data_IF_498843808663
#
_entry.id   IF_498843808663
#
_cell.length_a   1.000
_cell.length_b   1.000
_cell.length_c   1.000
_cell.angle_alpha   90.00
_cell.angle_beta   90.00
_cell.angle_gamma   90.00
#
_symmetry.space_group_name_H-M   'P 1'
#
loop_
_entity.id
_entity.type
_entity.pdbx_description
1 polymer ?
#
# COMPACT_ATOMS: atom_id res chain seq x y z
N UNK A 1 7.58 13.46 3.51
CA UNK A 1 8.87 13.25 4.07
C UNK A 1 9.64 12.09 3.42
N UNK A 2 11.10 12.36 3.45
CA UNK A 2 11.59 11.84 2.83
C UNK A 2 12.61 10.53 3.75
N UNK A 3 12.66 9.20 3.31
CA UNK A 3 13.00 8.37 3.95
C UNK A 3 14.88 8.76 3.95
N UNK A 4 15.94 8.61 4.83
CA UNK A 4 17.10 8.67 4.28
C UNK A 4 17.71 7.17 3.79
N UNK A 5 16.96 5.94 4.20
CA UNK A 5 17.43 5.26 3.67
C UNK A 5 16.16 4.23 3.87
N UNK A 6 15.94 3.16 2.86
CA UNK A 6 14.92 2.35 2.53
C UNK A 6 15.62 0.93 2.07
N UNK A 7 15.57 -0.29 2.92
CA UNK A 7 16.55 -1.93 2.39
C UNK A 7 15.08 -2.35 2.57
N UNK A 8 15.15 -3.30 1.37
CA UNK A 8 14.16 -3.97 1.27
C UNK A 8 14.63 -5.61 1.83
N UNK A 9 13.58 -6.14 3.20
CA UNK A 9 13.77 -7.48 3.95
C UNK A 9 12.98 -8.49 3.16
N UNK A 10 13.06 -9.65 3.90
CA UNK A 10 12.33 -10.90 3.40
C UNK A 10 10.68 -10.54 3.56
N UNK A 11 10.62 -10.11 4.03
CA UNK A 11 8.98 -9.51 4.82
C UNK A 11 8.58 -8.06 4.55
N UNK A 12 9.57 -7.31 4.39
CA UNK A 12 9.15 -6.04 3.97
C UNK A 12 10.30 -4.82 3.96
N UNK A 13 10.58 -3.84 4.83
CA UNK A 13 11.38 -2.81 4.79
C UNK A 13 11.81 -2.51 6.13
N UNK A 14 12.97 -2.28 6.22
CA UNK A 14 14.09 -1.49 7.68
C UNK A 14 14.43 0.44 6.73
N UNK A 15 13.66 1.18 7.19
CA UNK A 15 13.78 2.49 7.29
C UNK A 15 14.29 3.02 8.15
N UNK A 16 15.16 4.32 7.68
CA UNK A 16 15.52 5.21 8.64
C UNK A 16 15.43 6.20 8.22
N UNK A 17 14.24 7.08 9.39
CA UNK A 17 13.61 8.04 9.53
C UNK A 17 14.39 9.37 9.67
N UNK A 18 13.89 10.93 8.46
CA UNK A 18 15.03 11.59 8.66
C UNK A 18 14.96 12.06 10.18
N UNK A 19 15.61 13.18 10.43
CA UNK A 19 16.25 13.35 11.87
C UNK A 19 14.82 14.78 12.04
N UNK A 20 14.89 14.52 13.44
CA UNK A 20 13.35 15.18 14.06
C UNK A 20 11.90 14.13 14.04
N UNK A 21 11.95 13.01 13.28
CA UNK A 21 10.61 12.17 13.21
C UNK A 21 11.04 10.81 14.26
N UNK A 22 10.77 10.56 15.10
CA UNK A 22 10.35 9.74 15.61
C UNK A 22 9.57 8.44 15.33
N UNK A 23 10.28 7.33 15.03
CA UNK A 23 9.49 5.84 14.72
C UNK A 23 8.48 5.65 15.86
N UNK A 24 7.45 5.22 14.97
CA UNK A 24 6.49 4.46 16.06
C UNK A 24 5.65 3.82 15.54
N UNK A 25 5.05 2.69 16.95
CA UNK A 25 4.65 1.56 16.78
C UNK A 25 3.37 1.71 15.81
N UNK A 26 2.66 0.38 15.44
CA UNK A 26 1.82 0.38 14.65
C UNK A 26 1.29 -0.07 13.24
N UNK A 27 -0.23 0.03 12.65
CA UNK A 27 -0.21 0.24 11.75
C UNK A 27 0.20 1.02 10.67
N UNK A 28 0.83 0.76 9.19
CA UNK A 28 1.52 1.73 8.46
C UNK A 28 1.37 1.82 7.05
N UNK A 29 1.10 2.79 6.34
CA UNK A 29 1.06 2.87 4.80
C UNK A 29 2.46 3.05 4.56
N UNK A 30 3.25 2.66 3.47
CA UNK A 30 4.62 2.75 3.10
C UNK A 30 4.15 2.69 1.32
N UNK A 31 4.67 4.21 1.07
CA UNK A 31 4.03 4.60 -0.09
C UNK A 31 5.31 4.83 -1.49
N UNK A 32 5.44 4.09 -2.57
CA UNK A 32 6.54 4.72 -3.17
C UNK A 32 6.22 5.28 -4.32
N UNK A 33 6.69 6.10 -4.91
CA UNK A 33 6.48 6.74 -6.09
C UNK A 33 7.61 6.58 -7.08
N UNK A 34 7.52 6.18 -8.41
CA UNK A 34 8.09 6.14 -9.43
C UNK A 34 7.69 7.06 -10.39
N UNK A 35 8.41 7.57 -11.21
CA UNK A 35 8.10 8.69 -11.66
C UNK A 35 8.90 8.56 -13.00
N UNK A 36 8.42 9.03 -14.01
CA UNK A 36 8.52 8.93 -15.75
C UNK A 36 10.26 10.04 -15.85
N UNK A 37 10.31 10.14 -17.09
CA UNK A 37 11.42 11.35 -17.20
C UNK A 37 10.47 12.61 -17.22
N UNK A 38 11.58 13.73 -16.39
CA UNK A 38 10.82 14.87 -16.72
C UNK A 38 9.40 14.93 -15.84
N UNK A 39 9.22 13.92 -14.87
CA UNK A 39 8.01 13.84 -14.17
C UNK A 39 6.66 13.81 -14.83
N UNK A 40 6.91 13.44 -15.94
CA UNK A 40 5.61 13.41 -16.46
C UNK A 40 4.62 12.50 -16.42
N UNK A 41 4.69 11.55 -15.78
CA UNK A 41 3.84 10.79 -14.72
C UNK A 41 4.26 10.09 -13.73
N UNK A 42 3.68 9.49 -13.32
CA UNK A 42 3.97 9.06 -11.57
C UNK A 42 3.35 7.27 -11.32
N UNK A 43 3.53 6.41 -11.27
CA UNK A 43 3.22 5.51 -10.43
C UNK A 43 3.56 5.19 -8.90
N UNK A 44 2.37 4.52 -8.06
CA UNK A 44 2.47 4.29 -6.57
C UNK A 44 2.26 2.81 -6.65
N UNK A 45 3.19 2.43 -6.20
CA UNK A 45 3.21 1.00 -5.00
C UNK A 45 2.34 1.43 -3.15
N UNK A 46 1.45 1.03 -3.05
CA UNK A 46 1.16 1.48 -2.00
C UNK A 46 1.38 -0.28 -0.97
N UNK A 47 2.16 0.01 0.10
CA UNK A 47 2.12 -1.77 0.81
C UNK A 47 1.10 -0.90 2.10
N UNK A 48 0.66 -1.92 3.00
CA UNK A 48 0.13 -1.76 3.96
C UNK A 48 0.79 -3.10 4.95
N UNK A 49 0.77 -2.93 6.07
CA UNK A 49 1.05 -3.73 7.00
C UNK A 49 1.08 -3.45 9.02
N UNK A 50 2.38 -3.27 9.32
CA UNK A 50 2.64 -2.99 10.69
C UNK A 50 3.97 -2.66 11.14
N UNK A 51 4.71 -1.90 12.10
CA UNK A 51 5.33 -1.16 12.16
C UNK A 51 6.54 -1.55 13.31
N UNK A 52 7.26 -1.45 13.19
CA UNK A 52 8.10 -1.55 14.99
C UNK A 52 9.15 -0.39 14.98
N UNK A 53 9.18 0.60 16.08
CA UNK A 53 9.78 1.62 16.00
C UNK A 53 10.56 2.03 17.37
N UNK A 54 11.96 2.15 16.99
CA UNK A 54 13.11 2.69 17.64
C UNK A 54 13.92 3.94 17.60
N UNK A 55 13.46 5.33 17.72
CA UNK A 55 14.36 6.49 17.53
C UNK A 55 14.21 6.89 15.88
N UNK A 56 15.09 6.36 15.53
CA UNK A 56 15.24 6.92 14.09
C UNK A 56 15.07 5.52 12.96
N UNK A 57 14.58 4.95 13.37
CA UNK A 57 14.52 3.59 12.86
C UNK A 57 13.30 2.64 13.28
N UNK A 58 12.42 2.33 11.52
CA UNK A 58 11.57 2.07 11.49
C UNK A 58 11.36 0.72 10.84
N UNK A 59 11.25 -0.40 11.10
CA UNK A 59 11.12 -2.15 10.74
C UNK A 59 9.60 -2.03 10.35
N UNK A 60 9.37 -2.37 8.89
CA UNK A 60 8.09 -2.50 8.25
C UNK A 60 7.67 -3.95 8.06
N UNK A 61 7.08 -4.75 8.42
CA UNK A 61 6.25 -5.81 8.20
C UNK A 61 5.21 -5.76 6.73
N UNK A 62 5.48 -5.98 5.71
CA UNK A 62 4.52 -5.92 4.56
C UNK A 62 3.58 -7.16 4.72
N UNK A 63 1.77 -6.45 4.80
CA UNK A 63 1.23 -8.21 4.79
C UNK A 63 0.38 -7.78 3.16
N UNK A 64 0.35 -6.39 2.52
CA UNK A 64 -0.32 -6.82 1.23
C UNK A 64 0.18 -5.20 0.43
N UNK A 65 0.19 -5.38 -0.55
CA UNK A 65 -0.20 -4.49 -1.66
C UNK A 65 -1.77 -3.46 -1.34
N UNK A 66 -1.79 -2.02 -1.42
CA UNK A 66 -2.95 -1.65 -1.35
C UNK A 66 -3.65 -1.70 -2.85
N UNK A 67 -2.87 -2.13 -3.92
CA UNK A 67 -3.37 -2.24 -5.44
C UNK A 67 -4.49 -3.71 -4.98
N UNK A 68 -4.74 -4.14 -3.66
CA UNK A 68 -5.27 -4.81 -3.38
C UNK A 68 -6.39 -4.31 -3.03
N UNK A 69 -7.92 -4.31 -3.01
CA UNK A 69 -9.19 -3.86 -2.17
C UNK A 69 -9.40 -4.55 -0.91
N UNK A 70 -9.70 -3.87 0.19
CA UNK A 70 -9.99 -4.14 1.05
C UNK A 70 -10.98 -3.60 1.70
N UNK A 71 -12.55 -4.90 1.68
CA UNK A 71 -13.71 -4.36 2.03
C UNK A 71 -13.63 -3.65 3.57
N UNK A 72 -14.39 -2.47 3.89
CA UNK A 72 -14.30 -1.97 5.34
C UNK A 72 -15.11 -2.20 5.99
N UNK A 73 -14.87 -2.68 7.34
CA UNK A 73 -15.68 -3.29 8.46
C UNK A 73 -17.23 -2.34 8.48
N UNK A 74 -18.08 -3.53 8.69
CA UNK A 74 -19.82 -2.93 8.62
C UNK A 74 -20.53 -2.73 7.68
N UNK A 75 -21.52 -3.35 8.27
CA UNK A 75 -23.14 -3.66 7.43
C UNK A 75 -23.31 -2.55 5.60
N UNK A 76 -23.36 -0.96 6.39
CA UNK A 76 -24.07 -0.15 5.25
C UNK A 76 -23.04 0.33 4.53
N UNK A 77 -21.38 0.54 4.91
CA UNK A 77 -20.26 0.66 4.26
C UNK A 77 -19.96 -0.07 3.94
N UNK A 78 -19.79 -1.22 3.21
CA UNK A 78 -19.80 -3.14 2.68
C UNK A 78 -20.70 -2.73 1.44
N UNK A 79 -22.79 -1.94 1.75
CA UNK A 79 -23.56 -2.13 0.23
C UNK A 79 -22.81 -0.94 -0.68
N UNK A 80 -22.62 -0.45 -0.02
CA UNK A 80 -21.82 0.92 -1.16
C UNK A 80 -20.37 0.66 -1.69
N UNK A 81 -19.49 0.39 -1.14
CA UNK A 81 -18.29 -0.33 -1.59
C UNK A 81 -18.84 -1.27 -2.45
N UNK A 82 -19.64 -2.40 -2.54
CA UNK A 82 -19.70 -3.56 -3.32
C UNK A 82 -20.38 -2.41 -4.78
N UNK A 83 -21.72 -1.90 -5.19
CA UNK A 83 -21.57 -0.99 -6.15
C UNK A 83 -20.60 -0.23 -6.82
N UNK A 84 -19.78 0.11 -6.40
CA UNK A 84 -18.55 0.66 -6.79
C UNK A 84 -17.53 -0.12 -7.23
N UNK A 85 -16.72 -1.61 -6.03
CA UNK A 85 -16.43 -2.36 -6.74
C UNK A 85 -16.78 -2.74 -8.00
N UNK A 86 -18.05 -3.31 -8.72
CA UNK A 86 -18.24 -3.94 -9.30
C UNK A 86 -17.98 -2.96 -11.04
N UNK A 87 -18.04 -1.78 -10.56
CA UNK A 87 -17.05 -0.49 -12.12
C UNK A 87 -15.77 -0.49 -11.40
N UNK A 88 -15.24 -0.62 -10.72
CA UNK A 88 -14.06 -0.78 -10.53
C UNK A 88 -13.14 -2.36 -11.15
N UNK A 89 -13.42 -2.51 -10.66
CA UNK A 89 -13.51 -4.28 -11.22
C UNK A 89 -13.06 -4.41 -12.58
N UNK A 90 -13.96 -4.08 -13.80
CA UNK A 90 -14.18 -3.75 -14.86
C UNK A 90 -12.59 -3.01 -15.32
N UNK A 91 -12.81 -2.03 -15.31
CA UNK A 91 -11.47 -1.01 -14.89
C UNK A 91 -9.90 -1.54 -14.59
N UNK A 92 -10.06 -2.42 -13.69
CA UNK A 92 -8.71 -3.35 -13.32
C UNK A 92 -8.37 -4.16 -14.01
N UNK A 93 -9.54 -5.21 -14.67
CA UNK A 93 -9.27 -5.98 -15.85
C UNK A 93 -8.82 -5.95 -17.04
N UNK A 94 -9.26 -4.66 -17.26
CA UNK A 94 -8.74 -3.52 -18.47
C UNK A 94 -7.13 -2.99 -17.90
N UNK A 95 -6.98 -2.30 -17.12
CA UNK A 95 -6.07 -1.62 -17.03
C UNK A 95 -4.53 -2.99 -16.70
N UNK A 96 -5.54 -3.92 -16.31
CA UNK A 96 -3.95 -5.17 -15.38
C UNK A 96 -3.92 -6.47 -17.10
N UNK A 97 -5.00 -6.05 -17.92
CA UNK A 97 -4.61 -6.63 -19.46
C UNK A 97 -3.72 -5.94 -20.26
N UNK A 98 -3.57 -4.30 -19.82
CA UNK A 98 -2.74 -3.18 -20.37
C UNK A 98 -1.71 -3.23 -20.23
N UNK A 99 -1.05 -4.00 -18.51
CA UNK A 99 0.11 -4.45 -18.18
C UNK A 99 0.96 -5.81 -18.10
N UNK A 100 0.23 -6.26 -18.45
CA UNK A 100 0.66 -7.67 -18.61
C UNK A 100 0.55 -8.47 -17.29
N UNK A 101 0.19 -7.81 -16.61
CA UNK A 101 -0.16 -7.98 -14.88
C UNK A 101 -1.27 -8.54 -14.52
N UNK A 102 -1.38 -9.69 -13.26
CA UNK A 102 -2.83 -10.75 -12.55
C UNK A 102 -3.87 -9.73 -11.88
N UNK A 103 -4.64 -9.73 -12.29
CA UNK A 103 -6.19 -8.65 -11.74
C UNK A 103 -6.08 -8.37 -9.93
N UNK A 104 -6.07 -7.50 -9.78
CA UNK A 104 -5.80 -7.03 -8.01
C UNK A 104 -7.19 -8.04 -7.26
N UNK A 105 -6.60 -8.54 -5.89
CA UNK A 105 -7.77 -10.01 -5.47
C UNK A 105 -8.57 -9.18 -4.19
N UNK A 106 -9.88 -8.91 -4.35
CA UNK A 106 -10.14 -8.63 -2.81
C UNK A 106 -9.96 -9.33 -1.97
N UNK A 107 -9.57 -8.90 -0.79
CA UNK A 107 -9.18 -9.45 0.70
C UNK A 107 -10.55 -8.94 1.76
N UNK A 108 -11.53 -9.72 1.93
CA UNK A 108 -12.29 -9.70 3.13
C UNK A 108 -11.82 -9.45 4.15
N UNK A 109 -11.93 -8.72 5.10
CA UNK A 109 -11.32 -8.66 6.76
C UNK A 109 -11.74 -9.91 7.18
N UNK A 110 -10.81 -10.50 8.55
CA UNK A 110 -11.88 -11.59 8.95
C UNK A 110 -12.16 -11.40 10.04
N UNK A 111 -13.24 -11.39 9.72
CA UNK A 111 -14.69 -11.17 11.30
C UNK A 111 -14.19 -12.17 12.44
#
# INVERSE_FOLDING_TARGET
MRTRAAVRTGTGFDLRLPAGVEAADGPVCLTFHRHGPALTWQENVVLVGTATGEGDRLGVRVERALNDWSLPPGRERFRSFLGEGRKLGNRLRAEAARRGQPVPVVRRPRG
#
